data_IF_891425377483
#
_entry.id   IF_891425377483
#
_cell.length_a   1.000
_cell.length_b   1.000
_cell.length_c   1.000
_cell.angle_alpha   90.00
_cell.angle_beta   90.00
_cell.angle_gamma   90.00
#
_symmetry.space_group_name_H-M   'P 1'
#
loop_
_entity.id
_entity.type
_entity.pdbx_description
1 polymer ?
#
# COMPACT_ATOMS: atom_id res chain seq x y z
N UNK A 1 -0.08 -38.73 0.40
CA UNK A 1 0.30 -37.97 1.55
C UNK A 1 -1.02 -36.91 1.35
N UNK A 2 -1.42 -36.22 2.05
CA UNK A 2 -2.43 -34.70 1.63
C UNK A 2 -1.02 -33.56 1.89
N UNK A 3 -1.28 -32.52 0.67
CA UNK A 3 -0.02 -31.74 0.46
C UNK A 3 -0.52 -31.05 1.87
N UNK A 4 0.65 -30.15 2.26
CA UNK A 4 0.34 -29.21 3.80
C UNK A 4 1.40 -28.30 2.94
N UNK A 5 1.10 -27.11 2.75
CA UNK A 5 1.48 -25.77 2.46
C UNK A 5 2.15 -25.22 3.40
N UNK A 6 2.55 -23.79 3.76
CA UNK A 6 2.58 -22.48 4.60
C UNK A 6 1.97 -21.94 4.69
N UNK A 7 1.08 -21.30 5.79
CA UNK A 7 -0.19 -20.88 6.19
C UNK A 7 -0.03 -19.18 5.90
N UNK A 8 -0.93 -18.72 4.73
CA UNK A 8 -0.90 -17.35 4.33
C UNK A 8 -1.16 -16.76 5.28
N UNK A 9 -0.62 -15.40 5.42
CA UNK A 9 -1.04 -14.65 6.34
C UNK A 9 -2.38 -13.47 5.76
N UNK A 10 -3.11 -13.19 6.38
CA UNK A 10 -4.07 -12.38 5.44
C UNK A 10 -3.84 -10.53 5.51
N UNK A 11 -2.95 -10.86 4.76
CA UNK A 11 -2.52 -9.38 4.44
C UNK A 11 -2.54 -8.70 3.10
N UNK A 12 -2.57 -7.21 2.57
CA UNK A 12 -2.51 -7.30 1.42
C UNK A 12 -1.26 -6.99 1.00
N UNK A 13 -0.25 -7.07 1.77
CA UNK A 13 1.54 -6.38 1.42
C UNK A 13 2.24 -7.79 0.84
N UNK A 14 1.43 -8.79 1.44
CA UNK A 14 1.58 -10.32 0.80
C UNK A 14 1.03 -10.99 -0.16
N UNK A 15 -0.27 -10.60 -0.36
CA UNK A 15 -1.59 -11.19 -1.04
C UNK A 15 -1.28 -9.84 -2.96
N UNK A 16 -1.26 -9.09 -2.86
CA UNK A 16 -0.84 -8.21 -3.83
C UNK A 16 0.24 -8.80 -4.62
N UNK A 17 1.34 -9.21 -3.89
CA UNK A 17 2.61 -9.29 -4.78
C UNK A 17 2.55 -11.15 -5.21
N UNK A 18 1.81 -11.96 -4.79
CA UNK A 18 0.91 -12.97 -5.05
C UNK A 18 -0.18 -13.08 -6.29
N UNK A 19 -1.21 -11.97 -6.46
CA UNK A 19 -1.47 -11.83 -7.42
C UNK A 19 -0.75 -11.56 -8.82
N UNK A 20 -0.12 -10.51 -8.80
CA UNK A 20 1.18 -10.20 -9.68
C UNK A 20 2.17 -11.28 -10.32
N UNK A 21 2.66 -11.84 -9.70
CA UNK A 21 3.65 -13.32 -9.98
C UNK A 21 2.26 -14.37 -10.56
N UNK A 22 0.93 -14.87 -9.89
CA UNK A 22 0.04 -15.02 -10.70
C UNK A 22 -0.19 -14.86 -12.04
N UNK A 23 0.33 -13.62 -12.69
CA UNK A 23 -0.32 -12.98 -14.22
C UNK A 23 -1.71 -12.42 -14.25
N UNK A 24 -2.19 -12.02 -12.83
CA UNK A 24 -3.41 -11.37 -12.45
C UNK A 24 -3.30 -9.77 -12.80
N UNK A 25 -4.19 -9.06 -13.49
CA UNK A 25 -3.58 -7.34 -13.20
C UNK A 25 -5.25 -6.82 -13.32
N UNK A 26 -5.13 -5.50 -13.31
CA UNK A 26 -6.18 -4.49 -13.36
C UNK A 26 -7.05 -4.99 -11.91
N UNK A 27 -6.59 -5.47 -10.63
CA UNK A 27 -7.33 -5.61 -9.26
C UNK A 27 -6.02 -5.26 -8.43
N UNK A 28 -6.34 -5.28 -6.57
CA UNK A 28 -5.26 -5.29 -5.88
C UNK A 28 -6.68 -5.67 -4.52
N UNK A 29 -5.94 -6.15 -3.62
CA UNK A 29 -6.56 -6.04 -1.91
C UNK A 29 -5.94 -5.17 -1.70
N UNK A 30 -7.06 -4.21 -0.68
CA UNK A 30 -6.89 -3.66 0.58
C UNK A 30 -7.39 -3.99 1.70
N UNK A 31 -6.91 -3.50 2.52
CA UNK A 31 -7.83 -3.90 4.22
C UNK A 31 -8.64 -3.21 4.55
N UNK A 32 -9.62 -4.02 4.90
CA UNK A 32 -10.86 -3.68 5.36
C UNK A 32 -10.88 -3.40 6.88
N UNK A 33 -10.96 -2.10 7.30
CA UNK A 33 -10.73 -1.86 8.87
C UNK A 33 -12.60 -1.33 9.41
N UNK A 34 -13.82 -1.13 8.41
CA UNK A 34 -15.21 -1.27 8.80
C UNK A 34 -15.36 -1.70 7.98
N UNK A 35 -16.75 -2.04 7.68
CA UNK A 35 -17.48 -2.98 6.64
C UNK A 35 -17.98 -1.54 6.24
N UNK A 36 -18.59 -0.54 6.26
CA UNK A 36 -19.56 0.85 6.20
C UNK A 36 -18.49 1.86 5.92
N UNK A 37 -17.05 1.36 5.69
CA UNK A 37 -16.50 2.18 4.94
C UNK A 37 -16.59 2.42 3.88
N UNK A 38 -16.64 3.29 3.00
CA UNK A 38 -17.22 3.95 1.74
C UNK A 38 -15.93 4.25 0.53
N UNK A 39 -14.75 4.41 1.29
CA UNK A 39 -13.71 4.96 0.89
C UNK A 39 -12.66 3.45 0.06
N UNK A 40 -13.01 2.27 0.46
CA UNK A 40 -12.84 1.51 -0.58
C UNK A 40 -13.32 0.78 -1.80
N UNK A 41 -11.98 1.12 -2.69
CA UNK A 41 -11.64 1.15 -3.91
C UNK A 41 -13.21 0.44 -4.70
N UNK A 42 -13.80 1.35 -5.77
CA UNK A 42 -14.70 0.56 -6.89
C UNK A 42 -14.58 0.13 -7.52
N UNK A 43 -14.64 -0.79 -8.73
CA UNK A 43 -15.65 -2.10 -8.16
C UNK A 43 -14.85 -2.57 -7.13
N UNK A 44 -15.69 -2.87 -5.93
CA UNK A 44 -15.64 -3.76 -5.26
C UNK A 44 -15.78 -5.43 -5.44
N UNK A 45 -14.41 -6.60 -5.90
CA UNK A 45 -15.15 -7.80 -6.65
C UNK A 45 -15.61 -8.50 -5.55
N UNK A 46 -14.70 -8.79 -4.39
CA UNK A 46 -14.59 -9.74 -3.28
C UNK A 46 -14.15 -9.17 -2.07
N UNK A 47 -14.34 -10.14 -0.52
CA UNK A 47 -13.95 -9.82 0.44
C UNK A 47 -13.59 -11.45 0.68
N UNK A 48 -11.93 -11.75 1.30
CA UNK A 48 -11.57 -12.42 1.99
C UNK A 48 -11.82 -12.15 3.83
N UNK A 49 -12.20 -13.02 4.41
CA UNK A 49 -12.54 -13.16 5.73
C UNK A 49 -11.93 -14.04 6.55
N UNK A 50 -10.72 -13.50 7.30
CA UNK A 50 -9.84 -14.77 7.69
C UNK A 50 -10.58 -14.79 9.52
N UNK A 51 -11.31 -15.38 9.98
CA UNK A 51 -11.64 -15.85 11.34
C UNK A 51 -10.65 -16.73 12.10
N UNK A 52 -11.07 -16.20 13.47
CA UNK A 52 -9.89 -17.34 14.64
C UNK A 52 -11.17 -18.42 14.54
N UNK A 53 -10.58 -19.62 15.37
CA UNK A 53 -11.60 -20.33 15.92
C UNK A 53 -11.72 -21.46 14.71
N UNK A 54 -11.02 -21.49 13.94
CA UNK A 54 -11.81 -22.44 12.91
C UNK A 54 -12.56 -23.56 13.08
N UNK A 55 -12.49 -24.19 14.41
CA UNK A 55 -13.54 -25.29 14.60
C UNK A 55 -14.64 -24.77 14.99
N UNK A 56 -14.68 -23.91 15.94
CA UNK A 56 -16.32 -22.84 15.99
C UNK A 56 -16.88 -22.30 14.98
N UNK A 57 -15.97 -21.84 13.56
CA UNK A 57 -16.56 -21.46 12.61
C UNK A 57 -17.15 -22.43 12.08
N UNK A 58 -16.43 -23.85 12.05
CA UNK A 58 -16.93 -24.91 11.45
C UNK A 58 -18.45 -25.52 11.81
N UNK A 59 -18.31 -25.62 13.56
CA UNK A 59 -19.54 -25.59 14.22
C UNK A 59 -20.94 -24.72 13.64
N UNK A 60 -20.44 -23.52 13.87
CA UNK A 60 -21.62 -22.72 13.14
C UNK A 60 -22.01 -22.55 11.91
N UNK A 61 -21.27 -22.97 11.21
CA UNK A 61 -21.18 -22.83 9.48
C UNK A 61 -22.41 -24.22 9.03
N UNK A 62 -21.98 -25.16 10.16
CA UNK A 62 -22.60 -26.81 9.76
C UNK A 62 -24.04 -26.81 9.31
N UNK A 63 -24.66 -26.20 10.12
CA UNK A 63 -26.26 -26.49 10.28
C UNK A 63 -26.97 -25.24 9.05
N UNK A 64 -26.31 -24.02 8.93
CA UNK A 64 -26.54 -23.11 8.06
C UNK A 64 -26.34 -24.24 6.42
N UNK A 65 -25.35 -24.51 6.40
CA UNK A 65 -24.57 -25.35 4.76
C UNK A 65 -25.98 -26.40 4.73
N UNK A 66 -26.41 -27.09 5.55
CA UNK A 66 -26.59 -28.19 5.85
C UNK A 66 -28.50 -27.89 5.25
N UNK A 67 -28.85 -26.80 5.28
CA UNK A 67 -29.90 -25.78 5.10
C UNK A 67 -29.82 -25.08 4.02
N UNK A 68 -28.57 -24.82 2.97
CA UNK A 68 -28.77 -24.39 2.16
C UNK A 68 -28.83 -25.04 0.90
N UNK A 69 -28.99 -23.91 -0.08
CA UNK A 69 -28.94 -24.31 -1.73
C UNK A 69 -28.06 -24.07 -1.91
N UNK A 70 -27.04 -24.97 -3.05
CA UNK A 70 -25.77 -24.56 -3.74
C UNK A 70 -26.15 -23.63 -4.54
N UNK A 71 -25.06 -22.62 -4.93
CA UNK A 71 -25.18 -21.72 -6.29
C UNK A 71 -25.47 -22.75 -7.07
N UNK A 72 -25.72 -21.75 -8.58
CA UNK A 72 -25.59 -22.47 -10.03
C UNK A 72 -24.56 -22.47 -9.96
N UNK A 73 -24.23 -23.40 -11.32
CA UNK A 73 -23.21 -23.77 -12.02
C UNK A 73 -22.05 -22.63 -12.60
N UNK A 74 -22.87 -21.40 -12.62
CA UNK A 74 -22.14 -20.19 -12.91
C UNK A 74 -20.89 -20.07 -11.62
N UNK A 75 -20.85 -20.27 -10.65
CA UNK A 75 -19.91 -20.10 -9.91
C UNK A 75 -18.95 -21.33 -9.64
N UNK A 76 -17.91 -20.56 -9.53
CA UNK A 76 -16.77 -21.44 -9.54
C UNK A 76 -16.06 -21.64 -8.40
N UNK A 77 -16.18 -22.76 -7.94
CA UNK A 77 -16.23 -23.44 -6.41
C UNK A 77 -14.88 -24.84 -6.60
N UNK A 78 -14.00 -25.02 -5.26
CA UNK A 78 -13.50 -25.89 -5.53
C UNK A 78 -12.88 -26.14 -3.71
N UNK A 79 -13.06 -27.76 -3.44
CA UNK A 79 -12.66 -27.82 -2.09
C UNK A 79 -11.46 -28.08 -1.70
N UNK A 80 -11.07 -27.99 -0.18
CA UNK A 80 -9.68 -27.94 0.05
C UNK A 80 -8.84 -29.08 0.05
N UNK A 81 -8.36 -29.74 -0.33
CA UNK A 81 -7.58 -30.73 -0.12
C UNK A 81 -6.05 -30.36 0.42
N UNK A 82 -5.68 -29.31 0.69
CA UNK A 82 -4.21 -28.68 1.05
C UNK A 82 -4.26 -28.33 2.13
N UNK A 83 -3.57 -28.93 3.26
CA UNK A 83 -4.13 -28.24 4.71
C UNK A 83 -3.06 -26.73 4.64
N UNK A 84 -3.59 -25.99 5.43
CA UNK A 84 -2.99 -24.57 5.56
C UNK A 84 -3.11 -24.03 4.65
N UNK A 85 -3.54 -24.24 3.23
CA UNK A 85 -4.02 -23.85 2.06
C UNK A 85 -5.13 -22.49 2.04
N UNK A 86 -5.86 -22.77 3.41
CA UNK A 86 -7.14 -21.72 3.01
C UNK A 86 -7.57 -20.14 2.24
N UNK A 87 -6.04 -19.31 2.76
CA UNK A 87 -6.04 -18.21 2.40
C UNK A 87 -5.53 -18.18 0.80
N UNK A 88 -5.11 -19.17 0.32
CA UNK A 88 -4.71 -19.19 -1.54
C UNK A 88 -6.28 -19.47 -1.82
N UNK A 89 -6.97 -20.90 -1.17
CA UNK A 89 -8.42 -21.16 -1.45
C UNK A 89 -9.44 -20.31 -1.98
N UNK A 90 -9.27 -19.29 -0.95
CA UNK A 90 -10.55 -18.03 -0.81
C UNK A 90 -10.11 -16.92 -1.77
N UNK A 91 -8.48 -16.85 -2.37
CA UNK A 91 -7.94 -15.82 -3.29
C UNK A 91 -8.52 -16.40 -4.43
N UNK A 92 -8.17 -17.82 -4.70
CA UNK A 92 -8.29 -18.43 -6.40
C UNK A 92 -10.33 -18.22 -6.33
N UNK A 93 -10.61 -18.64 -5.33
CA UNK A 93 -12.22 -18.31 -5.24
C UNK A 93 -12.86 -17.41 -5.76
N UNK A 94 -11.99 -15.77 -5.43
CA UNK A 94 -12.11 -14.57 -5.79
C UNK A 94 -11.88 -14.40 -6.95
N UNK A 95 -10.82 -14.86 -7.42
CA UNK A 95 -10.33 -14.55 -9.24
C UNK A 95 -10.69 -15.24 -9.99
N UNK A 96 -10.68 -16.61 -9.48
CA UNK A 96 -11.53 -17.78 -10.25
C UNK A 96 -13.28 -17.49 -11.26
N UNK A 97 -14.08 -16.55 -9.94
CA UNK A 97 -15.05 -15.69 -10.21
C UNK A 97 -15.46 -14.77 -10.56
N UNK A 98 -14.44 -13.84 -11.46
CA UNK A 98 -14.19 -12.48 -12.09
C UNK A 98 -13.61 -12.76 -13.70
N UNK A 99 -13.93 -13.62 -14.05
CA UNK A 99 -13.58 -13.94 -15.54
C UNK A 99 -14.80 -13.25 -16.08
N UNK A 100 -14.32 -12.52 -17.27
CA UNK A 100 -14.62 -11.50 -18.19
C UNK A 100 -15.30 -10.19 -17.69
N UNK A 101 -14.87 -10.51 -15.96
CA UNK A 101 -14.81 -8.67 -15.64
C UNK A 101 -13.73 -8.35 -15.27
N UNK A 102 -12.40 -8.85 -15.07
CA UNK A 102 -10.95 -8.31 -15.24
C UNK A 102 -9.89 -9.50 -15.82
N UNK A 103 -8.80 -8.61 -16.04
CA UNK A 103 -7.83 -9.55 -17.07
C UNK A 103 -6.85 -10.30 -16.28
N UNK A 104 -7.25 -11.48 -16.01
CA UNK A 104 -6.94 -12.50 -15.30
C UNK A 104 -5.49 -12.93 -15.93
N UNK A 105 -5.18 -12.60 -17.22
CA UNK A 105 -3.84 -12.51 -18.13
C UNK A 105 -3.71 -13.70 -18.59
N UNK A 106 -2.68 -14.15 -18.70
CA UNK A 106 -2.04 -15.76 -19.52
C UNK A 106 -0.63 -16.46 -18.72
N UNK A 107 -0.96 -15.80 -17.11
CA UNK A 107 -0.34 -16.35 -16.30
C UNK A 107 -0.35 -17.86 -15.48
N UNK A 108 0.26 -18.23 -14.62
CA UNK A 108 -0.18 -19.60 -13.96
C UNK A 108 -0.93 -19.90 -13.47
N UNK A 109 -2.34 -18.57 -13.27
CA UNK A 109 -3.47 -18.53 -12.76
C UNK A 109 -4.21 -18.94 -13.86
N UNK A 110 -4.52 -18.25 -14.81
CA UNK A 110 -5.23 -18.49 -15.96
C UNK A 110 -5.48 -19.82 -16.52
N UNK A 111 -3.59 -20.10 -16.44
CA UNK A 111 -3.68 -21.58 -17.05
C UNK A 111 -4.01 -22.75 -16.34
N UNK A 112 -3.62 -22.62 -14.88
CA UNK A 112 -4.28 -23.52 -14.19
C UNK A 112 -6.10 -23.63 -14.00
N UNK A 113 -6.55 -22.39 -14.22
CA UNK A 113 -8.20 -21.95 -14.35
C UNK A 113 -8.81 -22.63 -15.40
N UNK A 114 -7.86 -22.59 -16.66
CA UNK A 114 -8.49 -23.14 -17.72
C UNK A 114 -8.45 -24.42 -17.52
N UNK A 115 -7.17 -25.32 -16.85
CA UNK A 115 -7.69 -27.08 -16.79
C UNK A 115 -8.40 -27.38 -15.25
N UNK A 116 -8.50 -26.41 -14.59
CA UNK A 116 -9.73 -27.14 -13.59
C UNK A 116 -10.86 -26.75 -13.92
N UNK A 117 -11.34 -26.06 -14.76
CA UNK A 117 -12.95 -25.73 -15.11
C UNK A 117 -13.18 -26.95 -16.22
N UNK A 118 -12.43 -28.05 -16.79
CA UNK A 118 -12.19 -28.95 -17.27
C UNK A 118 -12.58 -30.21 -16.47
N UNK A 119 -12.12 -30.25 -15.10
CA UNK A 119 -12.43 -31.35 -14.26
C UNK A 119 -14.00 -31.03 -13.00
N UNK A 120 -14.19 -31.97 -12.14
CA UNK A 120 -14.97 -31.96 -11.40
C UNK A 120 -14.34 -31.67 -10.07
N UNK A 121 -14.91 -30.46 -9.20
CA UNK A 121 -15.07 -29.87 -7.86
C UNK A 121 -14.06 -30.53 -6.59
N UNK A 122 -14.01 -31.78 -6.95
CA UNK A 122 -13.26 -32.90 -5.97
C UNK A 122 -11.81 -32.38 -6.70
N UNK A 123 -11.53 -32.62 -8.13
CA UNK A 123 -10.20 -32.73 -9.00
C UNK A 123 -9.35 -31.64 -8.85
N UNK A 124 -9.65 -30.22 -8.92
CA UNK A 124 -9.47 -29.15 -8.60
C UNK A 124 -8.39 -28.43 -7.95
N UNK A 125 -8.35 -29.09 -6.66
CA UNK A 125 -7.65 -29.13 -5.61
C UNK A 125 -6.51 -30.10 -5.70
N UNK A 126 -6.91 -31.71 -6.35
CA UNK A 126 -5.83 -32.09 -6.72
C UNK A 126 -4.88 -31.99 -7.66
N UNK A 127 -5.16 -31.13 -9.26
CA UNK A 127 -4.65 -30.29 -10.15
C UNK A 127 -4.12 -29.15 -9.16
N UNK A 128 -4.21 -28.61 -8.74
CA UNK A 128 -3.64 -27.25 -7.74
C UNK A 128 -2.76 -27.69 -7.02
N UNK A 129 -2.69 -28.69 -6.57
CA UNK A 129 -1.45 -29.74 -5.42
C UNK A 129 -0.31 -29.93 -6.14
N UNK A 130 -0.61 -30.36 -7.45
CA UNK A 130 0.44 -30.81 -8.58
C UNK A 130 1.21 -29.59 -9.15
N UNK A 131 0.63 -28.82 -8.65
CA UNK A 131 1.31 -27.23 -9.32
C UNK A 131 2.08 -26.59 -9.05
N UNK A 132 3.26 -26.95 -9.30
CA UNK A 132 4.68 -26.61 -8.40
C UNK A 132 4.96 -25.18 -8.66
N UNK A 133 4.46 -24.49 -10.08
CA UNK A 133 4.62 -23.51 -10.09
C UNK A 133 3.62 -22.42 -9.04
N UNK A 134 2.62 -22.52 -8.71
CA UNK A 134 1.39 -21.70 -8.16
C UNK A 134 1.73 -21.99 -6.21
N UNK A 135 2.33 -23.57 -6.39
CA UNK A 135 3.05 -23.90 -5.12
C UNK A 135 4.20 -22.71 -4.69
N UNK A 136 4.72 -22.82 -5.56
CA UNK A 136 6.05 -21.77 -5.16
C UNK A 136 5.68 -20.57 -5.08
N UNK A 137 5.10 -19.90 -6.06
CA UNK A 137 3.99 -18.86 -5.79
C UNK A 137 3.62 -18.23 -4.59
N UNK A 138 3.05 -19.35 -3.80
CA UNK A 138 2.13 -19.25 -2.33
C UNK A 138 3.46 -19.12 -1.49
N UNK A 139 4.24 -20.32 -1.64
CA UNK A 139 5.09 -20.12 -1.06
C UNK A 139 6.12 -19.08 -0.41
N UNK A 140 6.76 -18.66 -1.52
CA UNK A 140 7.25 -17.28 -1.33
C UNK A 140 6.27 -15.84 -0.90
N UNK A 141 5.05 -16.01 -0.95
CA UNK A 141 4.46 -15.48 0.03
C UNK A 141 4.14 -15.35 1.14
N UNK A 142 3.88 -17.05 1.51
CA UNK A 142 3.80 -17.12 2.87
C UNK A 142 5.47 -16.87 4.12
N UNK A 143 6.26 -16.70 3.15
CA UNK A 143 7.68 -17.02 3.75
C UNK A 143 7.89 -14.84 3.90
N UNK A 144 7.38 -14.77 2.81
CA UNK A 144 7.08 -13.18 2.75
C UNK A 144 6.15 -12.46 3.97
N UNK A 145 5.68 -13.09 5.06
CA UNK A 145 4.81 -12.59 5.78
C UNK A 145 5.24 -11.96 7.47
N UNK A 146 4.75 -10.87 8.07
CA UNK A 146 5.67 -10.35 9.02
C UNK A 146 5.21 -11.16 10.64
N UNK A 147 4.46 -12.14 10.32
CA UNK A 147 4.20 -13.12 11.34
C UNK A 147 4.79 -14.52 11.01
N UNK A 148 5.74 -15.29 11.97
CA UNK A 148 6.38 -16.66 12.10
C UNK A 148 5.18 -17.54 11.83
N UNK A 149 5.27 -18.18 10.70
CA UNK A 149 4.20 -19.57 10.74
C UNK A 149 4.27 -20.53 11.87
N UNK A 150 3.65 -20.30 12.41
CA UNK A 150 3.54 -21.26 13.78
C UNK A 150 2.52 -22.60 13.04
N UNK A 151 2.68 -24.05 13.03
CA UNK A 151 2.82 -25.28 12.63
C UNK A 151 1.31 -25.31 13.11
N UNK A 152 0.73 -24.74 13.77
CA UNK A 152 -1.01 -24.95 14.09
C UNK A 152 -1.78 -23.61 13.87
N UNK A 153 -2.02 -23.80 12.01
CA UNK A 153 -3.09 -22.83 12.29
C UNK A 153 -4.96 -22.99 12.84
N UNK A 154 -5.02 -21.75 13.81
CA UNK A 154 -6.45 -21.31 14.39
C UNK A 154 -6.98 -20.73 13.43
N UNK A 155 -6.76 -20.53 12.46
CA UNK A 155 -7.72 -19.22 11.76
C UNK A 155 -8.42 -20.15 9.97
N UNK A 156 -9.46 -19.14 9.67
CA UNK A 156 -9.87 -19.82 8.65
C UNK A 156 -10.32 -18.91 7.60
N UNK A 157 -9.92 -18.79 6.37
CA UNK A 157 -10.86 -18.14 5.73
C UNK A 157 -11.87 -18.58 4.68
N UNK A 158 -12.93 -17.12 4.60
CA UNK A 158 -14.32 -17.66 3.66
C UNK A 158 -14.03 -16.64 3.03
N UNK A 159 -14.38 -16.95 1.39
CA UNK A 159 -14.59 -15.94 0.35
C UNK A 159 -15.77 -15.72 0.04
N UNK A 160 -16.53 -14.29 0.00
CA UNK A 160 -17.47 -13.46 -0.17
C UNK A 160 -17.17 -12.84 -1.66
N UNK A 161 -18.07 -13.13 -2.86
CA UNK A 161 -17.57 -12.47 -3.95
C UNK A 161 -18.68 -12.13 -4.70
N UNK A 162 -18.80 -10.98 -5.28
CA UNK A 162 -19.99 -10.16 -6.04
C UNK A 162 -19.94 -10.83 -7.95
N UNK A 163 -21.59 -11.47 -8.05
CA UNK A 163 -21.16 -11.75 -8.93
C UNK A 163 -22.50 -11.75 -9.84
N UNK A 164 -22.98 -11.07 -11.01
CA UNK A 164 -24.37 -10.49 -12.04
C UNK A 164 -25.28 -9.83 -10.61
N UNK A 165 -24.74 -9.47 -9.38
CA UNK A 165 -25.76 -8.57 -8.54
C UNK A 165 -26.02 -9.45 -7.95
N UNK A 166 -25.36 -10.56 -7.27
CA UNK A 166 -25.80 -11.70 -6.35
C UNK A 166 -23.99 -11.81 -5.55
N UNK A 167 -24.07 -11.85 -3.99
CA UNK A 167 -23.38 -12.22 -3.09
C UNK A 167 -23.50 -13.59 -2.64
N UNK A 168 -22.30 -14.21 -3.18
CA UNK A 168 -22.10 -15.72 -2.64
C UNK A 168 -20.71 -16.25 -1.53
N UNK A 169 -20.76 -16.58 -1.01
CA UNK A 169 -20.07 -16.91 0.13
C UNK A 169 -19.88 -18.31 -0.25
N UNK A 170 -18.13 -18.75 -0.38
CA UNK A 170 -17.57 -19.67 -0.80
C UNK A 170 -16.74 -19.98 0.84
N UNK A 171 -17.39 -21.00 1.31
CA UNK A 171 -15.88 -21.71 2.08
C UNK A 171 -15.44 -23.18 1.58
N UNK A 172 -14.12 -22.97 1.38
CA UNK A 172 -13.46 -24.09 1.00
C UNK A 172 -13.56 -25.79 1.57
N UNK A 173 -13.52 -25.72 2.80
CA UNK A 173 -13.87 -26.53 3.62
C UNK A 173 -15.24 -26.76 3.54
N UNK A 174 -16.50 -26.13 3.01
CA UNK A 174 -18.05 -27.04 2.57
C UNK A 174 -18.02 -27.53 1.82
N UNK A 175 -19.42 -28.32 1.51
CA UNK A 175 -20.19 -28.71 -0.09
C UNK A 175 -20.03 -28.76 -0.76
N UNK A 176 -20.54 -26.70 -1.33
CA UNK A 176 -20.45 -26.02 -2.46
C UNK A 176 -20.96 -24.76 -1.99
N UNK A 177 -20.72 -23.48 -2.60
CA UNK A 177 -21.11 -22.25 -2.67
C UNK A 177 -22.24 -21.80 -2.32
N UNK A 178 -22.48 -21.04 -1.24
CA UNK A 178 -24.57 -20.56 -1.46
C UNK A 178 -24.13 -19.00 -2.02
N UNK A 179 -25.31 -18.90 -2.23
CA UNK A 179 -26.62 -17.39 -2.48
C UNK A 179 -26.38 -16.93 -0.97
N UNK A 180 -25.95 -15.89 -0.86
CA UNK A 180 -26.10 -14.87 0.84
C UNK A 180 -27.10 -13.85 0.59
N UNK A 181 -27.61 -13.21 -0.69
CA UNK A 181 -28.10 -11.73 -0.68
C UNK A 181 -27.56 -10.68 -2.10
N UNK A 182 -28.25 -10.11 -1.90
CA UNK A 182 -27.80 -9.03 -3.27
C UNK A 182 -26.44 -8.11 -2.78
N UNK A 183 -25.75 -7.99 -4.38
CA UNK A 183 -24.77 -6.79 -4.00
C UNK A 183 -24.37 -6.09 -5.15
N UNK A 184 -23.71 -5.26 -4.88
CA UNK A 184 -22.93 -4.49 -6.26
C UNK A 184 -21.54 -3.78 -5.78
N UNK A 185 -21.55 -3.72 -7.32
CA UNK A 185 -19.66 -3.26 -7.24
C UNK A 185 -19.42 -1.91 -6.18
N UNK A 186 -20.31 -1.31 -5.50
CA UNK A 186 -20.48 -0.01 -4.52
C UNK A 186 -20.68 -0.65 -3.10
N UNK A 187 -20.89 -1.56 -2.76
CA UNK A 187 -22.03 -2.31 -1.46
C UNK A 187 -21.19 -3.91 -0.93
N UNK A 188 -20.47 -4.50 -2.11
CA UNK A 188 -20.39 -5.83 -1.67
C UNK A 188 -19.63 -5.55 -0.20
N UNK A 189 -18.68 -4.92 0.11
CA UNK A 189 -17.98 -4.89 1.48
C UNK A 189 -19.11 -4.96 2.39
N UNK A 190 -19.75 -4.25 2.50
CA UNK A 190 -20.86 -3.97 3.43
C UNK A 190 -21.61 -5.17 3.23
N UNK A 191 -21.78 -5.44 2.12
CA UNK A 191 -22.80 -6.77 2.00
C UNK A 191 -22.36 -7.98 2.76
N UNK A 192 -21.28 -8.29 2.71
CA UNK A 192 -20.31 -9.34 3.10
C UNK A 192 -20.31 -9.10 4.29
N UNK A 193 -19.67 -7.75 5.66
CA UNK A 193 -20.34 -7.55 6.59
C UNK A 193 -21.50 -8.22 7.41
N UNK A 194 -22.45 -7.54 6.39
CA UNK A 194 -23.88 -7.49 7.05
C UNK A 194 -23.91 -9.29 6.99
N UNK A 195 -23.34 -9.65 5.99
CA UNK A 195 -24.20 -11.55 5.99
C UNK A 195 -23.13 -12.07 7.30
N UNK A 196 -21.57 -11.58 7.70
CA UNK A 196 -20.55 -12.48 8.38
C UNK A 196 -21.06 -12.37 9.59
N UNK A 197 -21.84 -10.88 9.82
CA UNK A 197 -22.44 -10.52 11.81
C UNK A 197 -22.47 -11.49 12.30
N UNK A 198 -23.01 -12.43 12.13
CA UNK A 198 -24.39 -13.97 12.72
C UNK A 198 -22.14 -14.67 13.04
N UNK A 199 -21.41 -14.49 12.53
CA UNK A 199 -20.51 -15.48 12.36
C UNK A 199 -19.66 -14.72 13.32
N UNK A 200 -19.60 -13.36 13.79
CA UNK A 200 -18.62 -12.59 14.45
C UNK A 200 -19.45 -12.46 16.17
N UNK A 201 -20.90 -12.33 15.90
CA UNK A 201 -21.40 -12.26 17.58
C UNK A 201 -21.32 -13.42 18.13
N UNK A 202 -20.78 -14.96 17.39
CA UNK A 202 -20.89 -16.17 17.59
C UNK A 202 -19.85 -16.76 18.21
N UNK A 203 -18.70 -15.70 17.23
CA UNK A 203 -16.99 -16.57 17.57
C UNK A 203 -16.75 -15.80 19.35
N UNK A 204 -17.39 -14.92 19.66
CA UNK A 204 -17.46 -14.20 21.09
C UNK A 204 -15.62 -13.53 20.92
N UNK A 205 -14.88 -13.09 19.54
CA UNK A 205 -13.60 -13.30 19.32
C UNK A 205 -13.35 -12.28 18.06
N UNK A 206 -12.68 -11.15 18.74
CA UNK A 206 -13.28 -10.20 17.68
C UNK A 206 -12.10 -9.69 16.64
N UNK A 207 -10.90 -11.14 17.00
CA UNK A 207 -9.39 -11.49 16.00
C UNK A 207 -9.49 -11.69 15.37
N UNK A 208 -10.45 -11.05 13.92
CA UNK A 208 -10.46 -11.55 12.53
C UNK A 208 -10.45 -10.41 11.54
N UNK A 209 -10.06 -10.82 10.46
CA UNK A 209 -9.07 -9.95 9.42
C UNK A 209 -9.82 -9.56 8.15
N UNK A 210 -10.01 -8.74 7.60
CA UNK A 210 -10.93 -8.92 6.02
C UNK A 210 -9.96 -7.68 4.97
N UNK A 211 -9.84 -8.25 3.82
CA UNK A 211 -9.41 -7.61 2.83
C UNK A 211 -10.12 -7.90 1.65
N UNK A 212 -10.47 -6.54 1.04
CA UNK A 212 -11.25 -6.15 -0.22
C UNK A 212 -10.29 -6.53 -1.43
N UNK A 213 -10.83 -7.32 -2.18
CA UNK A 213 -10.72 -7.49 -3.57
C UNK A 213 -11.23 -6.13 -4.82
N UNK A 214 -10.40 -4.91 -5.03
CA UNK A 214 -10.94 -4.22 -5.37
C UNK A 214 -10.57 -3.73 -7.04
N UNK A 215 -10.91 -3.01 -8.06
CA UNK A 215 -10.42 -2.51 -8.79
C UNK A 215 -9.06 -2.11 -8.90
N UNK A 216 -8.60 -2.08 -10.03
CA UNK A 216 -7.20 -1.25 -9.85
C UNK A 216 -6.76 -1.46 -11.34
N UNK A 217 -6.67 -0.24 -12.17
CA UNK A 217 -6.16 0.28 -13.33
C UNK A 217 -4.30 0.46 -12.59
N UNK A 218 -3.57 -0.21 -12.93
CA UNK A 218 -2.35 0.29 -13.50
C UNK A 218 -1.85 1.32 -14.01
N UNK A 219 -2.42 2.24 -14.07
CA UNK A 219 -1.98 3.31 -14.62
C UNK A 219 -0.91 3.46 -14.98
N UNK A 220 0.05 3.92 -16.51
CA UNK A 220 1.05 4.01 -16.89
C UNK A 220 1.44 4.93 -15.46
N UNK A 221 0.36 5.95 -15.46
CA UNK A 221 0.87 7.06 -14.13
C UNK A 221 1.12 6.37 -12.70
N UNK A 222 0.70 4.71 -12.36
CA UNK A 222 1.14 4.57 -11.34
C UNK A 222 2.33 4.16 -11.16
N UNK A 223 3.14 2.97 -12.51
CA UNK A 223 4.37 3.15 -12.74
C UNK A 223 5.00 4.39 -12.89
N UNK A 224 4.27 5.10 -13.60
CA UNK A 224 5.23 6.59 -13.52
C UNK A 224 5.27 7.18 -12.13
N UNK A 225 4.39 7.06 -11.25
CA UNK A 225 4.86 7.71 -9.78
C UNK A 225 5.53 7.15 -9.12
N UNK A 226 6.20 5.76 -9.33
CA UNK A 226 6.73 4.99 -8.66
C UNK A 226 8.03 5.38 -9.69
N UNK A 227 8.33 5.15 -10.95
CA UNK A 227 9.01 5.31 -11.65
C UNK A 227 10.20 6.41 -11.68
N UNK A 228 9.98 7.36 -11.49
CA UNK A 228 10.56 9.06 -11.50
C UNK A 228 11.39 9.07 -10.52
N UNK A 229 11.58 8.54 -9.53
CA UNK A 229 12.60 7.75 -8.77
C UNK A 229 13.24 6.51 -8.35
N UNK A 230 12.92 5.29 -9.53
CA UNK A 230 13.31 4.54 -9.74
C UNK A 230 14.38 3.91 -10.91
N UNK A 231 15.08 2.99 -11.03
CA UNK A 231 15.92 2.27 -12.13
C UNK A 231 15.62 0.90 -11.80
N UNK A 232 15.23 0.19 -12.79
CA UNK A 232 14.59 -0.91 -12.55
C UNK A 232 14.19 -1.58 -11.15
N UNK A 233 13.38 -0.65 -10.73
CA UNK A 233 12.32 -1.36 -9.64
C UNK A 233 13.52 -0.81 -8.31
N UNK A 234 14.72 -0.35 -7.88
CA UNK A 234 15.54 -0.19 -7.07
C UNK A 234 15.63 1.45 -6.82
N UNK A 235 15.52 1.84 -5.34
CA UNK A 235 15.22 3.19 -5.32
C UNK A 235 16.80 3.47 -5.28
N UNK A 236 18.02 3.61 -5.73
CA UNK A 236 18.88 4.19 -6.66
C UNK A 236 19.17 5.47 -6.61
N UNK A 237 18.06 6.04 -7.28
CA UNK A 237 17.97 8.13 -7.21
C UNK A 237 18.55 8.98 -5.96
N UNK A 238 17.42 8.82 -5.30
CA UNK A 238 17.86 9.56 -3.58
C UNK A 238 18.75 9.10 -3.40
N UNK A 239 19.45 7.82 -3.24
CA UNK A 239 20.20 6.92 -2.68
C UNK A 239 21.68 7.93 -3.27
N UNK A 240 21.46 7.67 -4.52
CA UNK A 240 23.04 8.52 -5.30
C UNK A 240 22.90 9.93 -4.80
N UNK A 241 22.02 10.30 -4.81
CA UNK A 241 21.32 12.05 -4.76
C UNK A 241 22.39 12.32 -3.36
N UNK A 242 22.01 11.65 -2.16
CA UNK A 242 22.12 12.13 -1.08
C UNK A 242 24.08 11.59 -0.45
N UNK A 243 24.72 10.41 -1.80
CA UNK A 243 25.68 10.64 -1.37
C UNK A 243 26.70 11.00 -1.98
N UNK A 244 25.77 11.58 -3.20
CA UNK A 244 26.54 12.89 -4.12
C UNK A 244 26.49 14.20 -3.21
N UNK A 245 25.60 14.32 -2.25
CA UNK A 245 25.64 15.66 -1.92
C UNK A 245 26.52 15.56 -0.43
N UNK A 246 27.39 15.13 -0.23
CA UNK A 246 28.21 13.90 0.91
C UNK A 246 27.82 14.13 2.11
N UNK A 247 26.46 13.46 1.75
CA UNK A 247 25.92 12.94 3.11
C UNK A 247 26.53 11.65 3.59
N UNK A 248 26.64 10.93 5.00
CA UNK A 248 26.61 9.40 5.02
C UNK A 248 25.90 9.13 6.52
N UNK A 249 25.65 8.11 6.02
CA UNK A 249 25.27 6.94 7.77
C UNK A 249 23.29 6.99 7.74
N UNK A 250 23.60 7.32 6.14
CA UNK A 250 21.75 7.45 6.33
C UNK A 250 21.27 6.31 5.13
N UNK A 251 20.33 5.42 5.34
CA UNK A 251 19.49 4.63 4.03
C UNK A 251 18.58 5.07 3.54
N UNK A 252 17.95 4.74 2.50
CA UNK A 252 16.76 4.83 1.81
C UNK A 252 15.63 3.79 1.88
N UNK A 253 15.03 4.25 2.67
CA UNK A 253 13.77 2.36 2.11
C UNK A 253 12.68 2.49 1.61
N UNK A 254 12.07 2.32 1.10
CA UNK A 254 10.27 2.24 0.30
C UNK A 254 9.32 2.11 1.70
N UNK A 255 8.78 2.89 1.66
CA UNK A 255 7.20 2.96 2.38
C UNK A 255 6.52 2.35 1.90
N UNK A 256 5.86 0.58 1.81
CA UNK A 256 5.01 -0.04 1.04
C UNK A 256 3.90 0.52 1.84
N UNK A 257 3.48 0.90 2.91
CA UNK A 257 3.03 0.73 3.92
C UNK A 257 3.19 2.12 5.09
N UNK A 258 2.35 3.04 5.74
CA UNK A 258 2.02 3.80 6.88
C UNK A 258 2.65 2.75 8.42
N UNK A 259 1.90 1.70 8.43
CA UNK A 259 2.07 0.42 9.10
C UNK A 259 3.17 -0.67 9.06
N UNK A 260 4.30 0.07 8.41
CA UNK A 260 5.02 -0.83 7.66
C UNK A 260 6.36 -0.77 8.92
N UNK A 261 6.26 -1.89 9.81
CA UNK A 261 6.89 -2.14 10.88
C UNK A 261 8.59 -2.51 10.10
N UNK A 262 8.35 -3.12 9.07
CA UNK A 262 10.17 -3.32 8.56
C UNK A 262 11.17 -1.98 8.30
N UNK A 263 10.92 -0.94 8.62
CA UNK A 263 11.76 0.15 8.47
C UNK A 263 12.36 0.41 9.38
N UNK A 264 12.52 0.13 10.51
CA UNK A 264 13.58 0.24 10.60
C UNK A 264 12.67 0.93 12.10
N UNK A 265 13.86 1.34 13.84
CA UNK A 265 13.22 1.34 15.00
C UNK A 265 14.06 2.93 14.73
N UNK A 266 14.95 3.48 13.71
CA UNK A 266 15.48 4.67 13.26
C UNK A 266 15.35 4.98 12.02
N UNK A 267 14.09 5.84 12.42
CA UNK A 267 13.24 6.49 11.09
C UNK A 267 13.78 7.76 11.44
N UNK A 268 13.83 8.78 10.38
CA UNK A 268 14.85 9.96 10.61
C UNK A 268 13.22 11.15 9.58
N UNK A 269 12.94 10.76 8.35
CA UNK A 269 12.09 11.56 7.78
C UNK A 269 11.65 10.40 6.70
N UNK A 270 10.33 11.51 6.18
CA UNK A 270 9.40 10.57 5.14
C UNK A 270 9.80 11.47 4.26
N UNK A 271 9.64 11.41 3.14
CA UNK A 271 9.45 11.61 1.91
C UNK A 271 8.28 11.35 0.75
N UNK A 272 7.07 12.02 0.48
CA UNK A 272 5.70 12.08 0.07
C UNK A 272 5.71 12.61 -1.12
N UNK A 273 5.46 11.83 -2.38
CA UNK A 273 4.75 12.10 -3.58
C UNK A 273 3.01 11.63 -3.40
N UNK A 274 2.10 13.06 -3.93
CA UNK A 274 1.36 12.74 -3.65
C UNK A 274 0.64 13.22 -4.64
N UNK A 275 -0.45 12.82 -5.29
CA UNK A 275 -1.78 13.98 -5.51
C UNK A 275 -1.66 15.29 -5.76
N UNK A 276 -1.77 16.05 -6.46
CA UNK A 276 -1.69 17.25 -6.47
C UNK A 276 -3.01 18.59 -7.27
N UNK A 277 -4.18 18.02 -7.28
CA UNK A 277 -5.16 18.28 -7.83
C UNK A 277 -6.10 19.17 -7.71
N UNK A 278 -7.04 19.89 -8.13
CA UNK A 278 -7.47 21.18 -7.63
C UNK A 278 -8.11 21.18 -6.27
N UNK A 279 -8.84 19.67 -6.29
CA UNK A 279 -9.53 19.87 -4.12
C UNK A 279 -8.39 19.55 -3.72
N UNK A 280 -7.28 19.33 -3.35
CA UNK A 280 -5.83 19.22 -3.15
C UNK A 280 -5.31 20.46 -2.94
N UNK A 281 -5.54 21.03 -3.70
CA UNK A 281 -4.84 22.42 -3.48
C UNK A 281 -5.92 23.42 -2.38
N UNK A 282 -6.40 23.44 -3.14
CA UNK A 282 -8.15 24.01 -2.04
C UNK A 282 -7.62 23.42 -0.05
N UNK A 283 -7.33 22.44 0.04
CA UNK A 283 -7.51 21.56 1.22
C UNK A 283 -5.95 22.48 1.94
N UNK A 284 -5.33 22.15 1.45
CA UNK A 284 -3.82 22.76 1.84
C UNK A 284 -4.07 24.19 2.10
N UNK A 285 -4.30 24.90 0.89
CA UNK A 285 -4.51 26.19 1.26
C UNK A 285 -5.78 26.82 2.56
N UNK A 286 -6.55 26.02 2.83
CA UNK A 286 -7.44 26.28 3.86
C UNK A 286 -6.79 25.27 5.23
N UNK A 287 -6.23 24.86 5.54
CA UNK A 287 -5.35 24.46 6.27
C UNK A 287 -4.42 25.26 6.87
N UNK A 288 -3.62 26.00 5.91
CA UNK A 288 -2.86 26.93 6.09
C UNK A 288 -2.85 28.20 6.40
N UNK A 289 -4.05 28.76 5.58
CA UNK A 289 -5.13 29.85 6.05
C UNK A 289 -5.43 30.14 7.66
N UNK A 290 -5.37 28.86 8.28
CA UNK A 290 -5.77 28.95 9.88
C UNK A 290 -4.87 28.88 10.87
N UNK A 291 -3.51 28.51 10.40
CA UNK A 291 -2.45 28.58 11.01
C UNK A 291 -0.97 29.26 10.97
N UNK A 292 -0.33 29.79 11.79
CA UNK A 292 0.53 30.68 12.49
C UNK A 292 2.16 29.84 12.09
N UNK A 293 3.18 30.22 11.42
CA UNK A 293 4.24 29.65 11.74
C UNK A 293 4.81 28.84 12.94
N UNK A 294 5.13 27.81 13.45
CA UNK A 294 5.68 27.67 15.03
C UNK A 294 6.81 28.66 15.17
N UNK A 295 6.83 28.66 16.48
CA UNK A 295 8.22 29.29 17.58
C UNK A 295 9.54 28.46 17.30
N UNK A 296 9.18 26.97 16.95
CA UNK A 296 10.60 26.26 16.87
C UNK A 296 11.12 26.52 15.63
N UNK A 297 12.42 26.46 15.76
CA UNK A 297 13.38 26.56 14.48
C UNK A 297 13.39 25.35 13.83
N UNK A 298 12.71 24.89 13.44
CA UNK A 298 13.11 23.94 11.97
C UNK A 298 13.26 24.85 10.66
N UNK A 299 14.70 23.92 10.20
CA UNK A 299 15.13 24.70 8.58
C UNK A 299 13.85 24.97 7.54
N UNK A 300 13.70 25.89 7.53
CA UNK A 300 12.43 25.93 5.90
C UNK A 300 12.91 26.68 5.06
N UNK A 301 12.86 26.34 3.83
CA UNK A 301 13.16 27.38 2.42
C UNK A 301 11.30 27.12 1.39
N UNK A 302 11.31 28.53 1.19
CA UNK A 302 10.15 28.42 -0.04
C UNK A 302 10.84 28.29 -1.32
N UNK A 303 9.89 27.08 -1.87
CA UNK A 303 10.52 26.84 -3.33
C UNK A 303 9.91 28.26 -4.53
N UNK A 304 10.31 28.76 -4.84
CA UNK A 304 10.27 29.99 -5.81
C UNK A 304 9.45 29.65 -6.97
N UNK A 305 8.57 30.27 -7.69
CA UNK A 305 8.06 29.73 -8.47
C UNK A 305 8.57 29.94 -10.13
N UNK A 306 10.01 30.49 -9.95
CA UNK A 306 10.89 30.64 -11.23
C UNK A 306 11.69 29.32 -11.11
N UNK A 307 11.87 28.06 -9.68
CA UNK A 307 12.18 26.89 -9.96
C UNK A 307 11.02 25.66 -10.10
N UNK A 308 11.09 25.99 -11.31
CA UNK A 308 9.55 24.65 -11.66
C UNK A 308 10.37 23.64 -11.51
N UNK A 309 9.21 22.55 -11.27
CA UNK A 309 9.89 21.03 -10.84
C UNK A 309 10.68 20.10 -9.84
N UNK A 310 10.98 21.49 -9.09
CA UNK A 310 12.00 21.24 -7.92
C UNK A 310 11.38 20.35 -6.76
N UNK A 311 10.14 20.36 -6.89
CA UNK A 311 9.24 19.91 -5.43
C UNK A 311 10.12 18.65 -4.51
N UNK A 312 10.18 17.51 -5.10
CA UNK A 312 10.94 16.54 -4.80
C UNK A 312 13.00 16.89 -4.58
N UNK A 313 13.36 17.91 -4.68
CA UNK A 313 14.75 17.59 -4.56
C UNK A 313 14.36 19.03 -3.10
N UNK A 314 13.32 19.77 -2.66
CA UNK A 314 13.43 20.32 -1.62
C UNK A 314 12.91 20.20 -0.81
N UNK A 315 12.05 18.82 -0.96
CA UNK A 315 11.25 17.58 0.35
C UNK A 315 12.98 17.27 0.65
N UNK A 316 13.49 16.35 -0.15
CA UNK A 316 14.83 15.86 -0.10
C UNK A 316 15.96 16.44 0.58
N UNK A 317 16.49 17.54 0.46
CA UNK A 317 17.11 18.90 1.10
C UNK A 317 16.55 18.93 2.60
N UNK A 318 15.31 19.37 2.43
CA UNK A 318 14.51 19.33 3.92
C UNK A 318 14.98 18.33 4.62
N UNK A 319 14.58 17.43 4.12
CA UNK A 319 14.79 16.33 5.47
C UNK A 319 15.96 16.09 5.36
N UNK A 320 17.39 16.53 4.72
CA UNK A 320 18.73 15.94 5.16
C UNK A 320 19.57 17.27 6.27
N UNK A 321 18.75 18.74 5.68
CA UNK A 321 19.17 19.54 6.36
C UNK A 321 18.69 20.18 7.46
N UNK A 322 17.12 19.25 8.46
CA UNK A 322 17.11 19.08 9.81
C UNK A 322 17.54 17.64 10.34
N UNK A 323 18.21 17.22 9.75
CA UNK A 323 19.14 15.92 10.64
C UNK A 323 20.30 16.25 10.75
N UNK A 324 21.13 17.15 10.97
CA UNK A 324 21.95 18.03 10.87
C UNK A 324 22.84 17.59 12.15
N UNK A 325 22.01 17.31 13.06
CA UNK A 325 22.46 17.09 14.52
C UNK A 325 22.85 14.99 14.45
N UNK A 326 21.87 14.60 13.78
CA UNK A 326 21.67 13.20 13.71
C UNK A 326 22.35 12.69 12.21
N UNK A 327 22.92 12.98 11.38
CA UNK A 327 23.38 12.62 10.36
C UNK A 327 24.55 13.46 10.31
N UNK A 328 25.88 12.84 9.54
CA UNK A 328 26.83 13.49 9.09
C UNK A 328 26.43 14.13 7.65
N UNK A 329 26.57 15.50 7.47
CA UNK A 329 26.40 15.80 6.04
C UNK A 329 27.83 16.10 5.97
N UNK A 330 28.90 15.96 5.74
CA UNK A 330 30.37 15.97 5.46
C UNK A 330 30.65 17.26 5.47
N UNK A 331 31.27 17.09 4.14
CA UNK A 331 31.43 18.95 3.83
C UNK A 331 31.35 18.97 2.44
N UNK A 332 30.46 18.41 1.73
CA UNK A 332 29.90 18.52 0.32
C UNK A 332 28.89 19.27 0.20
N UNK A 333 28.22 19.73 -1.24
CA UNK A 333 27.83 20.30 -1.80
C UNK A 333 27.15 21.05 -0.75
N UNK A 334 25.97 20.17 -0.11
CA UNK A 334 24.72 20.44 0.46
C UNK A 334 25.53 21.11 2.67
N UNK A 335 26.61 20.55 2.54
CA UNK A 335 26.80 20.67 3.85
C UNK A 335 27.26 22.79 3.67
N UNK A 336 28.13 23.16 2.65
CA UNK A 336 28.39 24.10 2.03
C UNK A 336 27.49 24.72 2.01
N UNK A 337 26.68 24.91 1.36
CA UNK A 337 25.01 25.77 0.94
C UNK A 337 24.35 25.81 2.43
N UNK A 338 24.47 24.84 3.02
CA UNK A 338 23.33 25.30 4.49
C UNK A 338 24.44 26.44 5.22
N UNK A 339 25.29 26.14 5.44
CA UNK A 339 26.36 27.23 5.89
C UNK A 339 26.04 28.58 5.73
N UNK A 340 25.42 28.70 4.50
CA UNK A 340 25.39 30.02 3.79
C UNK A 340 24.10 30.04 3.91
N UNK A 341 22.92 29.36 3.63
CA UNK A 341 21.44 29.65 3.81
C UNK A 341 20.96 29.65 5.24
N UNK A 342 21.54 29.07 6.36
CA UNK A 342 21.43 29.35 7.86
C UNK A 342 21.28 31.28 8.28
N UNK A 343 22.30 31.82 7.23
CA UNK A 343 22.48 33.23 6.89
C UNK A 343 21.53 33.77 6.36
N UNK A 344 20.92 33.62 5.54
CA UNK A 344 19.99 34.73 5.08
C UNK A 344 18.18 34.58 5.35
N UNK A 345 17.41 35.08 4.96
CA UNK A 345 16.19 34.67 4.95
C UNK A 345 15.25 33.51 4.59
N UNK A 346 14.39 33.30 4.77
CA UNK A 346 13.99 31.78 4.04
C UNK A 346 13.30 32.07 2.76
N UNK A 347 13.00 33.27 2.16
CA UNK A 347 13.09 33.26 0.55
C UNK A 347 14.25 33.97 -0.31
N UNK A 348 15.23 33.80 0.39
CA UNK A 348 16.73 34.13 -0.24
C UNK A 348 17.34 32.56 -0.25
N UNK A 349 16.96 31.90 0.44
CA UNK A 349 17.13 30.17 0.71
C UNK A 349 17.33 29.69 -0.60
N UNK A 350 15.90 29.77 -1.20
CA UNK A 350 15.28 29.23 -2.80
C UNK A 350 16.52 30.00 -3.67
N UNK A 351 16.87 31.01 -4.02
CA UNK A 351 18.06 31.97 -5.14
C UNK A 351 19.01 31.22 -4.84
N UNK A 352 19.38 31.59 -3.30
CA UNK A 352 20.97 30.55 -3.06
C UNK A 352 20.60 29.34 -3.75
N UNK A 353 19.92 28.57 -3.53
CA UNK A 353 19.27 27.09 -4.16
C UNK A 353 20.03 27.07 -5.38
N UNK A 354 19.02 27.66 -5.97
CA UNK A 354 18.82 28.34 -7.47
C UNK A 354 20.36 28.31 -8.18
N UNK A 355 21.11 29.01 -7.46
CA UNK A 355 22.48 29.68 -7.87
C UNK A 355 23.50 28.78 -7.68
N UNK A 356 22.95 27.72 -7.14
CA UNK A 356 24.18 26.59 -6.96
C UNK A 356 24.65 25.68 -7.80
N UNK A 357 25.42 26.02 -8.67
CA UNK A 357 25.82 24.76 -9.72
C UNK A 357 26.05 23.27 -9.24
N UNK A 358 26.55 22.98 -8.05
CA UNK A 358 26.85 22.00 -7.43
C UNK A 358 25.91 20.84 -7.00
N UNK A 359 24.85 21.35 -6.61
CA UNK A 359 23.24 20.80 -6.39
C UNK A 359 22.33 20.85 -7.68
N UNK A 360 22.71 21.63 -8.58
CA UNK A 360 22.04 21.45 -9.51
C UNK A 360 22.29 20.44 -10.75
N UNK A 361 24.03 20.83 -10.54
CA UNK A 361 24.56 19.05 -11.43
C UNK A 361 23.89 18.22 -10.43
N UNK A 362 24.28 17.78 -9.65
CA UNK A 362 24.03 16.54 -8.95
C UNK A 362 22.21 16.38 -9.07
N UNK A 363 21.50 17.24 -9.22
CA UNK A 363 19.69 17.80 -9.48
C UNK A 363 19.31 17.03 -10.72
N UNK A 364 20.55 17.59 -11.83
CA UNK A 364 20.20 17.03 -13.09
C UNK A 364 20.92 16.00 -13.62
N UNK A 365 21.93 15.47 -13.15
CA UNK A 365 22.44 13.81 -13.28
C UNK A 365 21.74 12.78 -12.68
N UNK A 366 21.22 13.02 -11.55
CA UNK A 366 20.06 12.41 -11.13
C UNK A 366 18.85 12.31 -12.09
N UNK A 367 18.01 13.42 -12.17
CA UNK A 367 16.81 13.61 -13.44
C UNK A 367 17.25 13.11 -14.90
N UNK A 368 18.57 12.84 -15.19
CA UNK A 368 18.58 12.39 -16.44
C UNK A 368 18.83 11.21 -16.48
N UNK A 369 19.03 10.10 -15.06
CA UNK A 369 18.71 8.82 -15.55
C UNK A 369 17.41 8.39 -14.89
N UNK A 370 16.10 8.83 -14.98
CA UNK A 370 15.19 9.00 -14.50
C UNK A 370 14.37 8.23 -15.60
N UNK A 371 13.22 7.62 -15.57
CA UNK A 371 12.46 6.99 -17.30
C UNK A 371 11.70 8.02 -17.23
N UNK A 372 10.97 8.59 -16.51
CA UNK A 372 10.01 9.69 -17.33
C UNK A 372 10.26 11.17 -16.97
N UNK A 373 9.41 11.94 -18.24
CA UNK A 373 9.79 13.24 -17.82
C UNK A 373 8.13 14.06 -17.82
N UNK A 374 8.24 15.10 -16.85
CA UNK A 374 6.90 15.51 -16.14
C UNK A 374 5.98 15.90 -17.63
N UNK A 375 5.01 15.17 -18.01
CA UNK A 375 4.42 16.63 -18.91
C UNK A 375 4.32 17.75 -18.46
N UNK A 376 4.28 18.56 -19.11
CA UNK A 376 4.44 20.38 -18.70
C UNK A 376 2.92 20.69 -18.81
N UNK A 377 2.14 20.12 -19.48
CA UNK A 377 1.09 20.35 -20.10
C UNK A 377 -0.45 19.53 -18.86
N UNK A 378 0.03 18.77 -18.07
CA UNK A 378 -1.11 18.25 -16.78
C UNK A 378 -1.74 18.93 -16.62
N UNK A 379 -3.05 18.89 -16.00
CA UNK A 379 -3.71 19.79 -15.48
C UNK A 379 -4.07 19.28 -14.03
N UNK A 380 -3.57 17.96 -13.93
CA UNK A 380 -3.12 17.63 -12.32
C UNK A 380 -1.87 16.36 -12.56
N UNK A 381 -1.30 17.57 -11.44
CA UNK A 381 0.14 17.20 -11.22
C UNK A 381 0.24 16.59 -9.80
N UNK A 382 1.63 16.25 -9.85
CA UNK A 382 2.22 15.47 -8.53
C UNK A 382 3.24 16.72 -7.79
N UNK A 383 3.45 16.34 -6.66
CA UNK A 383 3.71 17.29 -5.51
C UNK A 383 4.43 16.80 -4.28
N UNK A 384 5.17 17.13 -4.07
CA UNK A 384 6.25 16.28 -2.99
C UNK A 384 6.35 17.27 -1.58
N UNK A 385 5.69 16.29 -0.63
CA UNK A 385 5.69 16.79 1.16
C UNK A 385 6.81 15.58 1.69
N UNK A 386 7.69 16.71 2.85
CA UNK A 386 8.59 15.53 3.52
C UNK A 386 7.82 15.70 5.36
N UNK A 387 7.86 15.19 5.96
CA UNK A 387 7.89 14.69 7.36
C UNK A 387 8.89 14.60 7.85
N UNK A 388 9.55 15.46 8.81
CA UNK A 388 10.82 15.65 9.90
C UNK A 388 10.73 15.29 11.53
N UNK A 389 11.08 14.29 12.31
CA UNK A 389 11.07 14.36 13.82
C UNK A 389 11.37 15.07 13.98
N UNK A 390 11.60 16.40 14.88
CA UNK A 390 12.78 17.00 15.63
C UNK A 390 12.14 17.21 16.75
N UNK A 391 12.84 17.18 18.31
CA UNK A 391 13.00 16.99 19.53
C UNK A 391 11.26 16.62 19.93
N UNK A 392 10.86 15.52 19.23
CA UNK A 392 9.67 14.83 19.39
C UNK A 392 8.71 15.49 19.13
N UNK A 393 8.73 15.77 17.89
CA UNK A 393 7.46 16.78 17.33
C UNK A 393 7.58 16.44 15.94
N UNK A 394 6.96 16.04 15.06
CA UNK A 394 6.48 15.62 13.85
C UNK A 394 5.94 17.15 13.19
N UNK A 395 7.45 17.48 11.96
CA UNK A 395 6.91 18.29 10.70
C UNK A 395 6.93 18.21 10.04
N UNK A 396 5.73 18.63 8.82
CA UNK A 396 5.39 18.52 7.97
C UNK A 396 6.17 19.85 6.84
N UNK A 397 6.46 19.53 5.79
CA UNK A 397 7.42 20.04 5.10
C UNK A 397 6.72 20.43 4.00
N UNK A 398 5.56 20.83 3.03
CA UNK A 398 5.36 21.24 1.58
C UNK A 398 6.08 22.95 1.02
N UNK A 399 7.38 22.49 0.39
CA UNK A 399 8.06 23.94 0.12
C UNK A 399 7.48 25.14 -0.95
N UNK A 400 6.07 25.09 -1.16
CA UNK A 400 5.17 25.90 -1.71
C UNK A 400 4.57 26.64 -1.00
N UNK A 401 4.30 26.15 0.25
CA UNK A 401 3.82 27.18 0.95
C UNK A 401 4.82 28.32 2.36
N UNK A 402 4.38 29.10 3.27
CA UNK A 402 5.30 30.09 3.88
C UNK A 402 5.89 29.60 5.09
N UNK A 403 5.55 28.11 5.23
CA UNK A 403 6.43 27.60 6.99
C UNK A 403 5.91 26.32 6.75
N UNK A 404 7.02 25.55 7.83
CA UNK A 404 7.04 23.89 8.13
C UNK A 404 5.85 24.31 9.29
N UNK A 405 5.01 23.01 9.38
CA UNK A 405 4.01 22.64 10.20
C UNK A 405 4.13 22.05 10.96
N UNK A 406 3.95 22.07 12.46
CA UNK A 406 3.93 20.76 13.65
C UNK A 406 2.85 19.93 13.53
N UNK A 407 2.74 19.24 13.17
CA UNK A 407 1.57 17.79 12.73
C UNK A 407 1.16 17.04 14.49
N UNK A 408 1.89 16.56 15.25
CA UNK A 408 2.05 15.89 16.35
C UNK A 408 2.99 15.43 16.80
N UNK A 409 2.81 14.99 17.67
CA UNK A 409 3.96 14.18 18.41
C UNK A 409 4.88 12.99 17.52
N UNK A 410 6.18 12.53 17.64
CA UNK A 410 6.71 11.32 17.02
C UNK A 410 7.97 10.88 17.81
N UNK A 411 8.30 9.79 17.52
CA UNK A 411 9.52 9.23 17.85
C UNK A 411 10.19 8.66 16.74
N UNK A 412 11.22 8.28 16.72
CA UNK A 412 12.04 7.23 16.01
C UNK A 412 11.35 6.02 15.52
N UNK A 413 10.68 5.82 16.45
CA UNK A 413 10.36 4.30 15.88
C UNK A 413 8.48 4.45 14.94
N UNK A 414 8.15 5.23 15.18
CA UNK A 414 7.16 5.89 15.27
C UNK A 414 6.52 6.48 13.54
N UNK A 415 7.70 7.63 13.53
CA UNK A 415 7.52 8.81 12.24
C UNK A 415 6.82 7.93 11.13
N UNK A 416 7.18 6.93 9.94
CA UNK A 416 6.60 6.49 9.11
C UNK A 416 5.06 6.71 9.75
N UNK A 417 4.56 6.01 10.57
CA UNK A 417 2.67 5.82 11.04
C UNK A 417 2.86 7.15 11.36
N UNK A 418 3.27 8.43 12.33
CA UNK A 418 2.99 9.11 12.32
C UNK A 418 2.51 10.07 11.17
N UNK A 419 3.49 9.87 10.24
CA UNK A 419 3.63 10.72 9.07
C UNK A 419 2.40 10.18 8.03
N UNK A 420 1.89 9.27 7.96
CA UNK A 420 0.90 8.55 7.53
C UNK A 420 -0.64 8.77 8.39
N UNK A 421 -0.56 9.46 9.63
CA UNK A 421 -1.83 10.07 10.01
C UNK A 421 -1.93 11.54 9.97
N UNK A 422 -1.01 11.97 9.98
CA UNK A 422 -0.79 13.34 9.68
C UNK A 422 -1.24 13.95 8.06
N UNK A 423 -0.51 13.06 7.42
CA UNK A 423 -0.80 13.15 5.99
C UNK A 423 -2.38 12.63 5.74
N UNK A 424 -3.26 12.09 6.22
CA UNK A 424 -4.45 11.50 5.87
C UNK A 424 -5.57 12.70 5.90
N UNK A 425 -5.01 13.57 6.94
CA UNK A 425 -5.41 14.56 7.18
C UNK A 425 -5.41 16.08 6.30
N UNK A 426 -4.32 15.55 5.16
CA UNK A 426 -4.27 16.56 3.87
C UNK A 426 -4.58 15.97 2.70
N UNK A 427 -5.03 15.03 2.47
CA UNK A 427 -5.85 14.56 1.16
C UNK A 427 -7.25 14.55 1.49
N UNK A 428 -7.94 14.51 2.61
CA UNK A 428 -9.17 14.34 2.69
C UNK A 428 -10.09 13.13 2.58
N UNK A 429 -10.93 13.56 1.21
CA UNK A 429 -11.92 12.00 0.73
C UNK A 429 -11.26 11.41 -0.70
N UNK A 430 -10.09 12.04 -0.97
CA UNK A 430 -9.88 11.19 -2.29
C UNK A 430 -9.78 9.78 -2.36
N UNK A 431 -10.26 9.12 -3.52
CA UNK A 431 -11.54 8.27 -3.69
C UNK A 431 -9.79 7.41 -3.42
N UNK A 432 -8.89 7.07 -3.80
CA UNK A 432 -8.03 6.34 -3.44
C UNK A 432 -6.43 7.27 -2.97
N UNK A 433 -5.81 6.09 -1.80
CA UNK A 433 -5.06 7.18 -1.02
C UNK A 433 -3.62 6.65 -2.19
N UNK A 434 -3.76 7.22 -3.23
CA UNK A 434 -2.20 6.93 -4.58
C UNK A 434 -1.17 7.70 -4.27
N UNK A 435 -0.53 7.04 -3.02
CA UNK A 435 0.64 7.60 -2.37
C UNK A 435 2.08 6.94 -2.88
N UNK A 436 3.12 7.62 -3.21
CA UNK A 436 4.93 7.13 -3.24
C UNK A 436 5.67 7.58 -2.14
N UNK A 437 5.87 6.47 -0.92
CA UNK A 437 6.86 7.31 -0.10
C UNK A 437 8.42 6.50 0.31
N UNK A 438 8.98 7.25 0.56
CA UNK A 438 10.41 6.84 0.72
C UNK A 438 10.88 7.85 2.25
N UNK A 439 11.52 6.24 3.26
CA UNK A 439 11.84 6.71 4.29
C UNK A 439 13.18 7.05 4.66
N UNK A 440 13.77 7.69 5.50
CA UNK A 440 15.39 7.58 5.28
C UNK A 440 15.50 7.26 6.81
N UNK A 441 16.37 6.41 6.75
CA UNK A 441 16.71 5.53 8.09
C UNK A 441 18.09 5.49 8.50
N UNK A 442 17.97 5.44 9.73
CA UNK A 442 19.54 5.22 9.58
C UNK A 442 20.20 4.03 9.48
N UNK A 443 21.74 3.95 8.24
CA UNK A 443 22.23 3.24 7.64
C UNK A 443 23.24 1.88 8.72
#
# INVERSE_FOLDING_TARGET
MAASWTPLESNPSVINPMIEKMGVSGVKTVDVLFFEDESIGKPQYAVLLCFPEYKKVDEIMKPIYEQAKPADDSVFFMKQKISNACGTFALFHSLANLEGRINLGDGSFAKWLAEAKKVGVEERSDLLANNTELAGIHDAAATGGQTAPTGKVEHHFICYVGKNGTLYEIDSRRPFAREVGTTSDETLVKDAGAVCQHLIEKLDNVSFSAIALVSWQDSSASKDLMLRWRRDGNPCHPIRMIEKMGVSGIEAVDVLGFEDDSIGNQQYAVILCVPYNAEVRQNIKQVYSELSAPEDSIFFMKQSEEIGNACGSFALIHSLTNLEERIDLGNGHLAKWLKKAKKVSVEERSSLLANNRGLAKIHRTAAGTGTAVPDPDAKDGQHFVCYVGKNGTLYEIDSRQSFARAVGPTTDATLVRDSGKAYQHLIGTLDSIRFSALALVKQ
#
